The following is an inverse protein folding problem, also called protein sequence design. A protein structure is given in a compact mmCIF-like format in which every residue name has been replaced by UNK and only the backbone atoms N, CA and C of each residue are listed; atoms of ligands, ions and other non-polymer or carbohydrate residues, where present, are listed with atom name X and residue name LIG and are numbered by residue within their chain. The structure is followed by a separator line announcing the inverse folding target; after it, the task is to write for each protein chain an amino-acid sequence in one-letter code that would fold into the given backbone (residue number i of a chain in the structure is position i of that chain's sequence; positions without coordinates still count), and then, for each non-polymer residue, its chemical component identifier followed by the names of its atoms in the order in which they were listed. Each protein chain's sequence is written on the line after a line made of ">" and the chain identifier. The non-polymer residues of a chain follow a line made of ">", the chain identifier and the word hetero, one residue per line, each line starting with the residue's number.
data_IF_505780198904
#
_entry.id   IF_505780198904
#
_cell.length_a   1.000
_cell.length_b   1.000
_cell.length_c   1.000
_cell.angle_alpha   90.00
_cell.angle_beta   90.00
_cell.angle_gamma   90.00
#
_symmetry.space_group_name_H-M   'P 1'
#
loop_
_entity.id
_entity.type
_entity.pdbx_description
1 polymer ?
#
# COMPACT_ATOMS: atom_id res chain seq x y z
N UNK A 1 -11.77 -9.23 -41.32
CA UNK A 1 -11.37 -10.44 -40.66
C UNK A 1 -12.48 -10.07 -39.36
N UNK A 2 -13.86 -10.70 -38.97
CA UNK A 2 -14.20 -10.04 -37.95
C UNK A 2 -15.86 -11.59 -38.09
N UNK A 3 -14.69 -12.65 -37.32
CA UNK A 3 -15.46 -13.87 -37.24
C UNK A 3 -14.10 -14.96 -36.62
N UNK A 4 -13.93 -14.51 -35.57
CA UNK A 4 -13.12 -15.23 -34.28
C UNK A 4 -14.12 -15.48 -33.15
N UNK A 5 -15.21 -14.80 -32.53
CA UNK A 5 -15.58 -14.48 -31.88
C UNK A 5 -17.10 -15.50 -31.19
N UNK A 6 -17.56 -15.76 -32.70
CA UNK A 6 -18.78 -16.81 -32.56
C UNK A 6 -18.70 -18.26 -32.23
N UNK A 7 -17.83 -18.47 -32.61
CA UNK A 7 -17.25 -20.26 -32.27
C UNK A 7 -16.88 -20.70 -30.89
N UNK A 8 -16.03 -19.40 -30.20
CA UNK A 8 -15.84 -19.96 -29.01
C UNK A 8 -17.13 -20.19 -27.65
N UNK A 9 -18.14 -18.98 -28.16
CA UNK A 9 -19.24 -19.51 -27.23
C UNK A 9 -20.56 -20.56 -27.60
N UNK A 10 -20.32 -21.40 -28.87
CA UNK A 10 -21.29 -22.36 -28.78
C UNK A 10 -20.03 -23.59 -28.63
N UNK A 11 -19.01 -23.68 -28.30
CA UNK A 11 -18.19 -24.41 -27.64
C UNK A 11 -17.97 -24.54 -25.80
N UNK A 12 -19.06 -23.39 -25.21
CA UNK A 12 -19.20 -23.53 -23.77
C UNK A 12 -20.41 -24.29 -23.20
N UNK A 13 -21.41 -23.87 -24.59
CA UNK A 13 -23.04 -24.74 -24.18
C UNK A 13 -22.68 -25.88 -24.21
N UNK A 14 -22.09 -26.68 -24.86
CA UNK A 14 -21.63 -28.05 -25.13
C UNK A 14 -21.43 -29.29 -23.98
N UNK A 15 -20.32 -28.54 -23.33
CA UNK A 15 -20.00 -29.19 -22.02
C UNK A 15 -20.70 -29.35 -20.71
N UNK A 16 -21.26 -28.17 -20.62
CA UNK A 16 -22.73 -28.08 -19.18
C UNK A 16 -23.61 -29.47 -19.46
N UNK A 17 -23.97 -29.76 -20.17
CA UNK A 17 -25.31 -30.54 -20.37
C UNK A 17 -24.74 -32.52 -20.14
N UNK A 18 -23.28 -32.71 -20.25
CA UNK A 18 -23.09 -34.00 -19.65
C UNK A 18 -22.82 -34.94 -18.40
N UNK A 19 -23.01 -33.34 -17.38
CA UNK A 19 -22.52 -34.59 -15.85
C UNK A 19 -23.39 -33.79 -15.15
N UNK A 20 -24.80 -33.94 -15.55
CA UNK A 20 -25.90 -34.21 -14.44
C UNK A 20 -26.73 -35.46 -15.00
N UNK A 21 -26.14 -36.63 -14.71
CA UNK A 21 -27.27 -37.63 -14.36
C UNK A 21 -26.37 -38.61 -13.37
N UNK A 22 -27.12 -38.52 -12.54
CA UNK A 22 -26.76 -39.42 -11.47
C UNK A 22 -27.32 -41.01 -11.62
N UNK A 23 -27.17 -41.80 -11.10
CA UNK A 23 -27.56 -42.99 -10.42
C UNK A 23 -26.52 -43.92 -9.47
N UNK A 24 -26.75 -43.63 -8.60
CA UNK A 24 -26.30 -44.44 -7.39
C UNK A 24 -26.85 -46.39 -7.59
N UNK A 25 -25.89 -46.98 -7.51
CA UNK A 25 -26.21 -48.36 -7.14
C UNK A 25 -25.41 -49.06 -6.34
N UNK A 26 -26.20 -49.43 -4.95
CA UNK A 26 -25.75 -50.06 -3.55
C UNK A 26 -25.57 -51.81 -4.15
N UNK A 27 -24.31 -52.24 -3.66
CA UNK A 27 -23.94 -53.82 -3.97
C UNK A 27 -23.40 -53.88 -2.05
N UNK A 28 -24.62 -54.53 -1.71
CA UNK A 28 -24.65 -55.35 -0.46
C UNK A 28 -25.11 -56.74 -1.37
N UNK A 29 -25.20 -57.34 -0.56
CA UNK A 29 -25.09 -59.22 -0.91
C UNK A 29 -24.84 -59.59 -1.99
N UNK A 30 -23.94 -61.11 -2.34
CA UNK A 30 -23.37 -62.03 -2.05
C UNK A 30 -22.88 -63.20 -1.35
N UNK A 31 -23.48 -63.84 -0.49
CA UNK A 31 -23.23 -65.14 0.10
C UNK A 31 -23.33 -65.83 -0.61
N UNK A 32 -22.07 -66.50 0.18
CA UNK A 32 -21.66 -67.98 -0.26
C UNK A 32 -20.62 -68.81 0.59
N UNK A 33 -20.04 -69.06 1.68
CA UNK A 33 -20.30 -70.69 1.70
C UNK A 33 -19.27 -71.17 1.25
N UNK A 34 -18.41 -71.95 2.74
CA UNK A 34 -17.58 -72.93 1.98
C UNK A 34 -17.29 -73.37 3.00
N UNK A 35 -18.12 -74.72 3.66
CA UNK A 35 -17.59 -75.07 4.98
C UNK A 35 -16.80 -76.82 4.64
N UNK A 36 -15.57 -76.76 5.29
CA UNK A 36 -15.09 -78.25 5.72
C UNK A 36 -13.97 -78.31 6.43
N UNK A 37 -13.82 -78.76 7.36
CA UNK A 37 -14.16 -80.15 8.23
C UNK A 37 -12.88 -80.83 8.49
N UNK A 38 -12.74 -81.02 9.75
CA UNK A 38 -11.86 -81.83 10.73
C UNK A 38 -12.33 -82.96 10.75
N UNK A 39 -10.63 -83.88 10.67
CA UNK A 39 -10.66 -84.93 11.29
C UNK A 39 -11.58 -86.06 10.65
N UNK A 40 -11.46 -87.78 10.88
CA UNK A 40 -10.11 -88.50 11.65
C UNK A 40 -9.88 -90.05 11.01
N UNK A 41 -8.77 -90.13 11.48
CA UNK A 41 -8.26 -91.85 11.30
C UNK A 41 -9.12 -93.22 10.95
N UNK A 42 -8.90 -94.11 10.22
CA UNK A 42 -8.63 -95.62 11.17
C UNK A 42 -7.68 -96.95 10.36
N UNK A 43 -6.47 -96.99 11.32
CA UNK A 43 -5.70 -98.30 10.68
C UNK A 43 -6.49 -99.34 10.09
N UNK A 44 -5.67 -100.40 9.02
CA UNK A 44 -5.38 -101.77 9.65
C UNK A 44 -4.41 -102.25 8.53
N UNK A 45 -3.42 -103.06 9.26
CA UNK A 45 -2.47 -103.95 9.25
C UNK A 45 -3.26 -104.96 8.30
N UNK A 46 -2.59 -106.36 7.80
CA UNK A 46 -1.00 -106.67 8.03
C UNK A 46 -0.53 -108.06 6.97
N UNK A 47 0.63 -107.97 7.01
CA UNK A 47 1.64 -109.39 6.22
C UNK A 47 1.29 -109.92 4.78
N UNK A 48 2.80 -109.74 4.25
CA UNK A 48 2.80 -111.47 3.10
C UNK A 48 4.00 -111.51 2.25
N UNK A 49 5.19 -111.56 3.04
CA UNK A 49 6.72 -112.25 2.75
C UNK A 49 6.76 -112.03 1.35
N UNK A 50 8.42 -111.54 0.94
CA UNK A 50 9.55 -111.88 0.30
C UNK A 50 9.37 -112.24 -0.77
N UNK A 51 10.58 -111.39 -1.32
CA UNK A 51 11.71 -111.92 -2.60
C UNK A 51 12.40 -110.78 -3.09
N UNK A 52 13.24 -110.06 -2.24
CA UNK A 52 14.54 -109.53 -2.55
C UNK A 52 15.32 -110.48 -3.43
N UNK A 53 15.82 -110.27 -5.22
CA UNK A 53 16.49 -109.51 -5.30
C UNK A 53 16.80 -108.97 -6.58
N UNK A 54 15.65 -108.09 -6.68
CA UNK A 54 16.12 -106.94 -7.96
C UNK A 54 15.71 -105.73 -7.62
N UNK A 55 15.61 -105.16 -6.60
CA UNK A 55 14.44 -103.72 -6.13
C UNK A 55 15.81 -103.22 -5.76
N UNK A 56 16.78 -103.40 -5.41
CA UNK A 56 17.33 -102.61 -4.22
C UNK A 56 18.66 -101.20 -5.03
N UNK A 57 18.68 -101.59 -6.69
CA UNK A 57 19.26 -100.28 -7.51
C UNK A 57 17.88 -99.54 -7.71
N UNK A 58 16.85 -100.04 -8.23
CA UNK A 58 16.03 -99.45 -8.70
C UNK A 58 15.19 -98.86 -7.24
N UNK A 59 15.04 -99.63 -6.24
CA UNK A 59 14.69 -98.41 -4.94
C UNK A 59 15.56 -97.89 -4.32
N UNK A 60 17.21 -97.80 -4.38
CA UNK A 60 17.93 -96.75 -3.89
C UNK A 60 17.96 -95.83 -4.49
N UNK A 61 17.66 -95.86 -6.52
CA UNK A 61 17.18 -94.70 -7.32
C UNK A 61 16.29 -94.24 -6.78
N UNK A 62 15.23 -94.82 -6.86
CA UNK A 62 13.26 -93.88 -6.59
C UNK A 62 13.52 -93.58 -5.57
N UNK A 63 14.32 -93.70 -4.38
CA UNK A 63 14.25 -93.21 -2.73
C UNK A 63 15.09 -91.72 -2.53
N UNK A 64 16.21 -91.91 -3.51
CA UNK A 64 17.04 -90.82 -3.90
C UNK A 64 16.68 -89.82 -4.68
N UNK A 65 15.69 -90.38 -5.90
CA UNK A 65 14.89 -88.90 -6.66
C UNK A 65 13.48 -89.27 -5.41
N UNK A 66 13.14 -89.55 -4.66
CA UNK A 66 11.74 -89.26 -3.87
C UNK A 66 12.37 -88.22 -2.35
N UNK A 67 13.41 -88.23 -2.42
CA UNK A 67 13.98 -87.30 -1.60
C UNK A 67 14.32 -86.21 -1.77
N UNK A 68 15.15 -86.44 -3.37
CA UNK A 68 15.73 -84.67 -3.61
C UNK A 68 14.34 -84.31 -4.29
N UNK A 69 13.10 -84.49 -4.34
CA UNK A 69 11.64 -84.16 -5.03
C UNK A 69 11.25 -82.95 -3.82
N UNK A 70 11.14 -83.85 -2.62
CA UNK A 70 10.96 -83.36 -1.48
C UNK A 70 11.69 -82.12 -0.99
N UNK A 71 13.36 -82.64 -0.78
CA UNK A 71 14.49 -81.30 -0.59
C UNK A 71 13.83 -80.37 -1.54
N UNK A 72 13.52 -80.30 -3.22
CA UNK A 72 12.91 -78.64 -4.09
C UNK A 72 11.68 -78.51 -3.12
N UNK A 73 10.79 -79.20 -2.72
CA UNK A 73 9.48 -79.34 -2.53
C UNK A 73 9.13 -78.11 -0.85
N UNK A 74 10.59 -78.50 -0.38
CA UNK A 74 10.75 -77.99 1.01
C UNK A 74 11.12 -76.68 0.77
N UNK A 75 12.02 -76.31 0.10
CA UNK A 75 13.22 -75.08 -0.61
C UNK A 75 11.48 -74.33 -1.06
N UNK A 76 10.73 -74.62 -2.09
CA UNK A 76 10.25 -74.17 -2.48
C UNK A 76 9.10 -73.34 -1.38
N UNK A 77 8.65 -74.25 -0.48
CA UNK A 77 7.67 -73.67 0.62
C UNK A 77 8.87 -72.86 1.11
N UNK A 78 9.52 -73.26 1.80
CA UNK A 78 10.86 -71.74 2.45
C UNK A 78 10.93 -70.13 2.04
N UNK A 79 11.16 -70.39 0.15
CA UNK A 79 10.74 -69.22 -0.56
C UNK A 79 9.15 -68.98 -0.68
N UNK A 80 8.65 -69.48 -0.61
CA UNK A 80 7.36 -69.15 -0.58
C UNK A 80 6.84 -68.22 0.81
N UNK A 81 7.24 -68.87 1.85
CA UNK A 81 7.04 -68.26 3.38
C UNK A 81 8.02 -67.26 2.93
N UNK A 82 9.14 -66.82 2.48
CA UNK A 82 10.05 -65.55 2.76
C UNK A 82 9.46 -64.60 1.87
N UNK A 83 8.43 -65.10 0.46
CA UNK A 83 8.12 -64.39 -0.43
C UNK A 83 6.60 -63.55 0.72
N UNK A 84 6.11 -64.38 0.98
CA UNK A 84 4.81 -64.07 1.83
C UNK A 84 5.31 -62.56 3.10
N UNK A 85 6.43 -63.01 3.53
CA UNK A 85 6.93 -61.88 4.28
C UNK A 85 7.28 -60.84 3.98
N UNK A 86 8.28 -60.75 2.96
CA UNK A 86 8.55 -59.69 2.25
C UNK A 86 6.88 -58.65 1.62
N UNK A 87 6.28 -59.83 1.03
CA UNK A 87 4.62 -58.94 0.98
C UNK A 87 4.07 -58.26 2.07
N UNK A 88 4.24 -58.93 2.81
CA UNK A 88 3.27 -58.33 4.21
C UNK A 88 4.31 -56.93 4.53
N UNK A 89 5.62 -57.09 4.66
CA UNK A 89 6.70 -55.90 4.66
C UNK A 89 6.19 -54.78 3.71
N UNK A 90 6.17 -54.95 2.46
CA UNK A 90 5.87 -54.30 1.52
C UNK A 90 4.44 -53.33 1.78
N UNK A 91 3.69 -54.61 1.61
CA UNK A 91 1.96 -53.92 2.14
C UNK A 91 2.07 -52.32 3.31
N UNK A 92 3.04 -53.10 4.66
CA UNK A 92 2.96 -52.16 5.44
C UNK A 92 3.42 -50.93 5.24
N UNK A 93 4.74 -50.75 4.56
CA UNK A 93 5.22 -50.03 3.76
C UNK A 93 4.78 -49.09 3.11
N UNK A 94 3.89 -49.39 2.02
CA UNK A 94 2.79 -48.92 1.26
C UNK A 94 1.79 -47.98 2.06
N UNK A 95 1.21 -48.59 3.14
CA UNK A 95 -0.24 -48.32 4.16
C UNK A 95 0.49 -47.08 5.10
N UNK A 96 1.77 -46.87 5.44
CA UNK A 96 2.29 -45.99 6.10
C UNK A 96 2.62 -45.20 5.38
N UNK A 97 2.76 -45.46 4.08
CA UNK A 97 3.83 -44.05 2.88
C UNK A 97 2.34 -43.41 2.19
N UNK A 98 1.25 -43.87 2.21
CA UNK A 98 -0.31 -43.39 1.62
C UNK A 98 -1.05 -42.46 3.34
N UNK A 99 -0.38 -43.01 4.22
CA UNK A 99 -1.11 -41.87 5.35
C UNK A 99 -0.30 -40.56 5.24
N UNK A 100 1.49 -40.79 5.40
CA UNK A 100 2.12 -39.99 4.78
C UNK A 100 1.63 -38.77 3.85
N UNK A 101 1.31 -39.39 2.92
CA UNK A 101 0.81 -38.12 1.69
C UNK A 101 -0.37 -38.10 1.97
N UNK A 102 -1.33 -38.60 2.50
CA UNK A 102 -2.47 -37.89 3.01
C UNK A 102 -2.47 -37.05 3.81
N UNK A 103 -1.37 -36.70 4.73
CA UNK A 103 -0.87 -35.73 5.93
C UNK A 103 -0.26 -34.67 5.30
N UNK A 104 0.37 -34.91 4.32
CA UNK A 104 1.50 -34.04 3.66
C UNK A 104 0.40 -33.26 2.78
N UNK A 105 -0.88 -33.83 1.57
CA UNK A 105 -1.84 -33.02 1.05
C UNK A 105 -2.87 -32.21 1.82
N UNK A 106 -2.99 -32.52 3.39
CA UNK A 106 -3.42 -31.85 4.23
C UNK A 106 -3.24 -30.05 4.40
N UNK A 107 -1.15 -30.39 4.58
CA UNK A 107 -0.56 -29.64 4.76
C UNK A 107 -0.55 -28.64 3.76
N UNK A 108 -0.14 -28.99 2.30
CA UNK A 108 0.14 -28.55 1.81
C UNK A 108 -1.63 -27.48 1.25
N UNK A 109 -2.77 -27.87 1.83
CA UNK A 109 -4.01 -27.11 2.10
C UNK A 109 -3.92 -26.24 2.90
N UNK A 110 -3.84 -26.52 3.68
CA UNK A 110 -3.31 -25.75 4.63
C UNK A 110 -2.56 -24.09 4.54
N UNK A 111 -1.92 -24.54 3.89
CA UNK A 111 -0.73 -23.39 3.73
C UNK A 111 -0.86 -22.50 2.43
N UNK A 112 -1.89 -23.13 1.25
CA UNK A 112 -2.61 -22.81 0.21
C UNK A 112 -3.46 -21.90 0.55
N UNK A 113 -4.29 -21.83 1.78
CA UNK A 113 -5.23 -21.25 1.77
C UNK A 113 -4.56 -20.08 2.85
N UNK A 114 -3.83 -20.65 4.07
CA UNK A 114 -2.96 -19.06 4.64
C UNK A 114 -2.34 -18.33 3.40
N UNK A 115 -1.88 -18.52 2.27
CA UNK A 115 -0.97 -18.30 1.37
C UNK A 115 -1.93 -16.95 0.55
N UNK A 116 -2.90 -17.67 0.01
CA UNK A 116 -3.99 -16.87 -0.87
C UNK A 116 -4.68 -15.47 0.34
N UNK A 117 -5.06 -16.40 1.43
CA UNK A 117 -5.32 -14.91 2.76
C UNK A 117 -4.24 -14.06 2.78
N UNK A 118 -2.86 -14.38 2.97
CA UNK A 118 -2.07 -13.10 2.77
C UNK A 118 -1.53 -12.28 1.90
N UNK A 119 -1.83 -12.91 1.03
CA UNK A 119 -1.66 -12.23 -0.84
C UNK A 119 -3.29 -11.31 -0.74
N UNK A 120 -4.16 -11.66 -0.52
CA UNK A 120 -5.70 -10.67 0.12
C UNK A 120 -5.23 -9.58 0.99
N UNK A 121 -4.27 -9.99 2.11
CA UNK A 121 -3.86 -8.97 3.14
C UNK A 121 -2.73 -8.22 2.55
N UNK A 122 -1.90 -8.33 1.36
CA UNK A 122 -1.12 -7.53 0.91
C UNK A 122 -1.84 -6.33 -0.19
N UNK A 123 -2.32 -7.48 -0.64
CA UNK A 123 -3.12 -6.27 -1.63
C UNK A 123 -4.03 -5.24 -0.94
N UNK A 124 -4.91 -5.30 -0.23
CA UNK A 124 -5.59 -4.40 1.16
C UNK A 124 -4.14 -3.33 1.47
N UNK A 125 -3.32 -3.98 2.16
CA UNK A 125 -2.29 -3.35 2.19
C UNK A 125 -1.54 -2.19 1.26
N UNK A 126 -1.16 -2.73 0.32
CA UNK A 126 -0.90 -1.97 -0.68
C UNK A 126 -1.68 -0.87 -1.28
N UNK A 127 -3.21 -0.99 -1.37
CA UNK A 127 -4.21 -0.28 -1.72
C UNK A 127 -4.12 1.21 -0.78
N UNK A 128 -4.11 0.82 0.74
CA UNK A 128 -3.99 1.34 1.53
C UNK A 128 -2.96 2.72 1.76
N UNK A 129 -1.91 1.88 1.28
CA UNK A 129 -0.62 2.70 1.26
C UNK A 129 -0.43 3.41 0.02
N UNK A 130 -0.78 3.38 -1.18
CA UNK A 130 -1.16 4.42 -2.29
C UNK A 130 -1.91 5.31 -1.60
N UNK A 131 -3.00 5.05 -0.94
CA UNK A 131 -4.13 5.98 -0.63
C UNK A 131 -3.20 7.04 0.14
N UNK A 132 -2.86 6.54 1.38
CA UNK A 132 -1.75 7.35 2.49
C UNK A 132 -0.93 8.37 1.58
N UNK A 133 -0.20 7.82 0.69
CA UNK A 133 0.69 8.67 0.12
C UNK A 133 -0.09 9.72 -0.52
N UNK A 134 -1.00 10.21 -1.56
CA UNK A 134 -1.85 10.26 -2.22
C UNK A 134 -2.48 11.44 -1.05
N UNK A 135 -2.53 11.46 0.36
CA UNK A 135 -3.26 12.19 1.05
C UNK A 135 -2.29 13.12 1.91
N UNK A 136 -0.89 12.19 1.79
CA UNK A 136 0.23 13.02 2.10
C UNK A 136 0.77 14.17 1.30
N UNK A 137 0.86 13.62 0.32
CA UNK A 137 0.92 14.72 -1.08
C UNK A 137 -0.16 15.49 -1.15
N UNK A 138 -1.48 15.21 -1.12
CA UNK A 138 -2.19 16.49 -0.99
C UNK A 138 -2.08 17.89 0.72
N UNK A 139 -1.84 17.05 1.06
CA UNK A 139 -1.44 17.79 2.75
C UNK A 139 -0.18 18.19 2.67
N UNK A 140 0.93 18.10 2.14
CA UNK A 140 2.00 19.29 1.77
C UNK A 140 1.78 19.77 0.82
N UNK A 141 0.98 19.71 -0.07
CA UNK A 141 0.65 21.10 -1.34
C UNK A 141 -0.44 21.60 -0.52
N UNK A 142 -1.58 21.80 0.33
CA UNK A 142 -2.27 22.43 1.21
C UNK A 142 -1.10 23.02 2.34
N UNK A 143 -0.24 22.57 2.92
CA UNK A 143 0.58 23.33 3.99
C UNK A 143 1.02 24.50 2.93
N UNK A 144 2.39 23.99 1.70
CA UNK A 144 3.06 24.81 0.93
C UNK A 144 1.79 26.08 0.54
N UNK A 145 0.70 25.91 0.04
CA UNK A 145 -0.06 27.08 0.15
C UNK A 145 -0.16 27.89 1.22
N UNK A 146 -0.96 27.32 2.38
CA UNK A 146 -0.68 27.88 3.60
C UNK A 146 0.80 29.03 4.33
N UNK A 147 1.94 28.60 3.67
CA UNK A 147 3.24 29.57 3.77
C UNK A 147 2.57 31.06 3.42
N UNK A 148 2.32 32.19 4.15
CA UNK A 148 2.29 33.63 3.55
C UNK A 148 2.98 34.52 4.26
N UNK A 149 4.52 34.97 3.88
CA UNK A 149 4.84 35.66 4.00
C UNK A 149 5.72 36.97 3.14
N UNK A 150 5.77 38.20 3.30
CA UNK A 150 5.95 39.12 2.47
C UNK A 150 6.80 40.34 3.09
N UNK A 151 7.80 41.03 2.61
CA UNK A 151 8.68 42.10 3.14
C UNK A 151 9.03 42.84 1.68
N UNK A 152 8.95 43.86 1.56
CA UNK A 152 9.18 45.16 0.36
C UNK A 152 9.36 46.12 0.88
N UNK A 153 10.38 47.13 0.19
CA UNK A 153 10.77 48.55 0.09
C UNK A 153 10.50 49.45 -0.57
N UNK A 154 10.00 50.38 -0.70
CA UNK A 154 9.69 51.57 -1.66
C UNK A 154 10.68 51.52 -3.04
N UNK A 155 12.33 50.72 -3.30
CA UNK A 155 13.02 50.81 -4.19
C UNK A 155 13.32 52.39 -4.63
N UNK A 156 14.51 52.86 -4.25
CA UNK A 156 15.18 54.04 -4.55
C UNK A 156 16.71 53.71 -4.54
N UNK A 157 17.22 53.82 -5.64
CA UNK A 157 18.54 54.13 -5.61
C UNK A 157 19.34 55.55 -5.32
N UNK A 158 18.52 56.32 -4.97
CA UNK A 158 18.83 57.90 -4.75
C UNK A 158 17.93 57.75 -3.76
N UNK A 159 18.48 59.30 -2.97
CA UNK A 159 17.48 60.08 -2.13
C UNK A 159 15.85 60.32 -2.98
N UNK A 160 14.99 60.08 -2.85
CA UNK A 160 13.58 60.49 -3.11
C UNK A 160 12.67 60.72 -2.36
N UNK A 161 11.86 61.49 -2.76
CA UNK A 161 10.56 61.94 -2.03
C UNK A 161 9.27 61.32 -2.92
N UNK A 162 8.73 60.49 -2.06
CA UNK A 162 7.10 60.45 -2.88
C UNK A 162 6.23 61.13 -2.40
N UNK A 163 5.51 61.56 -3.12
CA UNK A 163 4.62 63.16 -2.54
C UNK A 163 5.51 64.18 -2.74
N UNK A 164 4.81 65.57 -1.74
CA UNK A 164 3.08 65.85 -1.58
C UNK A 164 1.95 65.15 -3.02
N UNK A 165 1.27 64.72 -3.03
CA UNK A 165 0.22 64.39 -4.46
C UNK A 165 -0.92 65.36 -3.93
N UNK A 166 -1.90 65.98 -5.03
CA UNK A 166 -2.76 66.26 -4.45
C UNK A 166 -3.88 65.71 -3.89
N UNK A 167 -3.98 64.11 -4.71
CA UNK A 167 -5.01 62.90 -4.25
C UNK A 167 -4.34 61.79 -3.56
N UNK A 168 -4.48 61.01 -2.55
CA UNK A 168 -4.07 60.09 -2.06
C UNK A 168 -3.56 58.84 -3.02
N UNK A 169 -2.90 58.54 -2.69
CA UNK A 169 -2.04 57.55 -3.82
C UNK A 169 -1.66 56.36 -3.22
N UNK A 170 -2.12 54.96 -3.44
CA UNK A 170 -1.47 53.74 -2.77
C UNK A 170 0.00 53.64 -3.43
N UNK A 171 0.82 53.10 -2.38
CA UNK A 171 2.68 52.87 -2.39
C UNK A 171 2.97 51.43 -2.89
N UNK A 172 3.87 51.41 -4.01
CA UNK A 172 4.43 50.68 -4.70
C UNK A 172 5.59 50.43 -4.71
N UNK A 173 5.26 49.28 -3.58
CA UNK A 173 6.84 48.82 -2.91
C UNK A 173 7.27 47.70 -4.41
N UNK A 174 8.46 48.27 -4.94
CA UNK A 174 9.07 47.48 -5.68
C UNK A 174 10.48 46.58 -5.66
N UNK A 175 10.93 47.08 -4.45
CA UNK A 175 11.87 46.13 -4.39
C UNK A 175 11.27 45.40 -3.21
N UNK A 176 11.00 43.78 -3.84
CA UNK A 176 10.86 42.56 -3.19
C UNK A 176 12.15 42.53 -2.04
N UNK A 177 12.19 41.69 -1.05
CA UNK A 177 12.82 41.34 0.10
C UNK A 177 13.02 39.27 -0.18
N UNK A 178 10.87 39.51 0.33
CA UNK A 178 10.61 38.39 0.58
C UNK A 178 9.30 38.01 -0.13
N UNK A 179 8.36 37.15 -1.02
CA UNK A 179 7.36 36.88 -1.35
C UNK A 179 6.82 35.50 -1.13
N UNK A 180 6.84 34.76 -0.07
CA UNK A 180 6.72 33.78 -0.06
C UNK A 180 4.96 33.58 -0.42
N UNK A 181 4.33 33.08 -1.17
CA UNK A 181 2.74 32.61 -1.64
C UNK A 181 2.55 33.58 -2.83
N UNK A 182 3.18 34.41 -3.23
CA UNK A 182 3.28 35.24 -4.35
C UNK A 182 2.28 36.26 -4.21
N UNK A 183 2.16 36.69 -2.87
CA UNK A 183 1.04 37.36 -2.27
C UNK A 183 0.76 38.75 -2.55
N UNK A 184 1.73 39.54 -2.76
CA UNK A 184 2.62 40.80 -2.89
C UNK A 184 2.70 41.22 -4.25
N UNK A 185 1.96 42.08 -5.20
CA UNK A 185 2.07 43.02 -6.25
C UNK A 185 3.20 44.05 -6.23
N UNK A 186 3.82 43.61 -6.99
CA UNK A 186 5.11 45.25 -7.12
C UNK A 186 5.01 45.99 -8.30
N UNK A 187 3.49 45.54 -9.13
CA UNK A 187 2.76 46.56 -10.09
C UNK A 187 1.65 47.49 -9.29
N UNK A 188 1.40 46.52 -8.48
CA UNK A 188 0.02 47.61 -7.94
C UNK A 188 0.32 47.94 -6.45
N UNK A 189 1.18 47.66 -5.13
CA UNK A 189 1.37 47.98 -4.03
C UNK A 189 0.46 47.48 -3.23
N UNK A 190 -0.52 46.41 -3.55
CA UNK A 190 -0.91 45.10 -3.06
C UNK A 190 -1.23 43.99 -2.66
N UNK A 191 -1.04 43.55 -1.30
CA UNK A 191 -1.37 42.59 -0.94
C UNK A 191 -2.62 42.00 -1.04
N UNK A 192 -2.52 40.57 -1.63
CA UNK A 192 -3.78 39.71 -1.67
C UNK A 192 -4.21 38.61 -0.79
N UNK A 193 -4.94 38.12 0.47
CA UNK A 193 -4.58 37.25 0.80
C UNK A 193 -5.47 35.62 0.65
N UNK A 194 -4.44 34.77 0.13
CA UNK A 194 -4.94 33.70 -0.70
C UNK A 194 -5.24 32.62 0.20
N UNK A 195 -5.58 32.91 1.28
CA UNK A 195 -6.77 32.04 2.38
C UNK A 195 -7.13 32.95 3.25
N UNK A 196 -8.03 32.10 3.56
CA UNK A 196 -9.15 32.93 5.04
C UNK A 196 -7.98 32.83 6.46
N UNK A 197 -7.92 33.61 7.12
CA UNK A 197 -6.73 33.63 8.10
C UNK A 197 -6.58 35.09 8.85
N UNK A 198 -5.87 35.08 9.85
CA UNK A 198 -5.28 35.88 11.03
C UNK A 198 -4.22 36.05 10.58
N UNK A 199 -3.75 37.75 10.06
CA UNK A 199 -2.48 38.08 9.46
C UNK A 199 -2.27 39.31 10.27
N UNK A 200 -0.47 39.31 10.55
CA UNK A 200 -0.43 40.39 11.13
C UNK A 200 1.03 41.08 9.82
N UNK A 201 0.48 42.17 10.24
CA UNK A 201 0.77 44.10 9.05
C UNK A 201 1.95 44.55 9.75
N UNK A 202 3.00 45.39 9.51
CA UNK A 202 3.71 46.25 9.53
C UNK A 202 4.13 47.16 8.62
N UNK A 203 4.31 48.29 8.66
CA UNK A 203 4.84 49.16 7.84
C UNK A 203 5.67 50.38 8.58
N UNK A 204 6.61 50.92 7.72
CA UNK A 204 7.93 51.81 8.19
C UNK A 204 7.70 52.96 6.87
N UNK A 205 7.40 54.07 7.36
CA UNK A 205 7.84 55.19 6.71
C UNK A 205 8.74 56.01 7.22
N UNK A 206 9.64 56.57 6.15
CA UNK A 206 10.32 57.96 6.80
C UNK A 206 9.97 59.11 5.93
N UNK A 207 10.40 59.91 6.55
CA UNK A 207 10.09 61.41 6.31
C UNK A 207 10.98 62.20 6.64
N UNK A 208 11.01 63.42 6.04
CA UNK A 208 11.67 64.83 6.52
C UNK A 208 10.49 65.36 6.94
N UNK A 209 10.24 65.25 8.27
CA UNK A 209 9.27 66.03 8.85
C UNK A 209 9.69 67.86 8.56
N UNK A 210 8.52 68.67 8.11
CA UNK A 210 9.06 70.25 8.35
C UNK A 210 7.32 70.39 8.18
N UNK A 211 7.00 71.47 6.82
CA UNK A 211 5.57 71.88 6.80
C UNK A 211 4.88 70.76 6.19
N UNK A 212 5.55 69.58 5.53
CA UNK A 212 4.33 68.90 4.96
C UNK A 212 4.61 67.33 6.17
N UNK A 213 3.35 66.95 5.92
CA UNK A 213 2.81 65.68 7.02
C UNK A 213 3.86 64.58 6.11
N UNK A 214 4.41 63.69 6.95
CA UNK A 214 5.10 62.31 7.28
C UNK A 214 3.93 61.23 7.41
N UNK A 215 3.37 60.54 6.75
CA UNK A 215 2.68 59.62 7.16
C UNK A 215 1.51 58.56 5.98
N UNK A 216 1.17 57.24 6.30
CA UNK A 216 0.56 56.66 5.64
C UNK A 216 -0.12 55.77 6.60
N UNK A 217 -1.53 55.23 6.09
CA UNK A 217 -2.59 54.45 6.15
C UNK A 217 -2.16 52.81 5.94
N UNK A 218 -2.26 51.49 6.61
CA UNK A 218 -2.27 50.28 6.35
C UNK A 218 -4.33 50.38 5.77
N UNK A 219 -4.57 50.11 5.38
CA UNK A 219 -6.26 49.77 4.68
C UNK A 219 -5.95 48.11 4.00
N UNK A 220 -7.75 47.99 4.33
CA UNK A 220 -8.14 46.29 4.06
C UNK A 220 -9.56 47.36 3.30
N UNK A 221 -9.61 46.59 2.00
CA UNK A 221 -10.51 47.05 0.96
C UNK A 221 -10.55 48.61 0.91
N UNK A 222 -9.60 49.12 0.90
CA UNK A 222 -10.17 50.63 0.78
C UNK A 222 -10.15 51.50 2.16
N UNK A 223 -10.65 50.38 2.83
CA UNK A 223 -10.95 51.16 4.46
C UNK A 223 -9.76 51.03 5.67
N UNK A 224 -9.70 52.15 5.58
CA UNK A 224 -8.47 52.26 6.98
C UNK A 224 -8.62 51.90 8.24
N UNK A 225 -7.14 50.96 8.31
CA UNK A 225 -6.97 50.29 9.74
C UNK A 225 -6.57 50.92 10.52
N UNK A 226 -5.07 51.22 10.47
CA UNK A 226 -4.35 52.13 11.59
C UNK A 226 -3.38 52.84 10.36
N UNK A 227 -2.79 54.14 11.37
CA UNK A 227 -2.06 55.08 10.35
C UNK A 227 -0.75 55.50 11.51
N UNK A 228 0.49 55.03 10.26
CA UNK A 228 1.91 56.00 10.88
C UNK A 228 1.82 57.34 10.57
N UNK A 229 1.81 58.03 11.74
CA UNK A 229 1.52 59.42 11.51
C UNK A 229 2.69 60.42 12.19
N UNK A 230 3.74 61.55 11.73
CA UNK A 230 4.29 62.01 11.83
C UNK A 230 4.23 63.54 11.04
N UNK A 231 4.34 64.45 12.01
CA UNK A 231 4.54 66.17 11.60
C UNK A 231 5.47 67.26 12.23
N UNK A 232 6.00 67.08 13.08
CA UNK A 232 6.90 67.63 13.83
C UNK A 232 8.38 67.54 13.63
N UNK A 233 9.19 68.20 12.95
CA UNK A 233 10.67 67.77 13.08
C UNK A 233 11.68 68.69 11.96
N UNK A 234 12.50 68.80 11.90
CA UNK A 234 13.62 69.39 11.46
C UNK A 234 14.30 68.42 10.45
N UNK A 235 14.15 66.87 10.96
CA UNK A 235 15.56 66.33 10.49
C UNK A 235 14.13 64.96 9.73
N UNK A 236 15.26 63.70 9.64
CA UNK A 236 14.49 62.57 9.15
C UNK A 236 13.75 61.76 10.21
N UNK A 237 12.63 61.62 10.26
CA UNK A 237 11.90 61.02 10.73
C UNK A 237 11.34 59.68 10.51
N UNK A 238 10.95 58.62 11.35
CA UNK A 238 10.24 57.43 10.71
C UNK A 238 9.20 57.53 11.79
N UNK A 239 7.90 56.98 11.19
CA UNK A 239 6.74 56.57 11.25
C UNK A 239 6.55 54.95 11.04
N UNK A 240 5.83 54.81 12.36
CA UNK A 240 5.67 52.92 11.45
C UNK A 240 4.29 52.86 12.37
N UNK A 241 3.34 51.45 11.89
CA UNK A 241 2.64 50.80 12.93
C UNK A 241 2.39 49.98 12.33
N UNK A 242 1.50 49.02 13.02
CA UNK A 242 0.99 47.54 12.72
C UNK A 242 -0.32 46.77 12.96
N UNK A 243 -0.83 45.93 12.72
CA UNK A 243 -2.29 45.51 13.04
C UNK A 243 -2.52 44.24 12.59
N UNK A 244 -2.36 43.27 13.64
CA UNK A 244 -3.42 41.68 13.21
C UNK A 244 -4.84 41.96 12.84
N UNK A 245 -4.84 41.55 11.92
CA UNK A 245 -6.12 41.16 11.01
C UNK A 245 -6.75 40.16 10.73
N UNK A 246 -8.27 39.63 10.37
CA UNK A 246 -9.08 38.55 9.83
C UNK A 246 -9.08 39.06 8.16
N UNK A 247 -8.13 38.65 7.60
CA UNK A 247 -8.95 38.47 6.13
C UNK A 247 -9.45 37.66 5.80
N UNK A 248 -10.71 37.54 4.90
CA UNK A 248 -11.01 36.84 4.07
C UNK A 248 -10.35 36.26 2.79
N UNK A 249 -10.36 35.54 2.41
CA UNK A 249 -9.78 35.07 0.48
C UNK A 249 -10.21 36.41 -0.32
N UNK A 250 -9.45 37.06 -0.88
CA UNK A 250 -9.01 38.20 -2.01
C UNK A 250 -9.43 39.58 -0.98
N UNK A 251 -9.38 39.50 0.12
CA UNK A 251 -8.97 40.92 0.91
C UNK A 251 -8.04 41.28 0.33
N UNK A 252 -7.73 42.52 0.47
CA UNK A 252 -6.49 43.46 -0.75
C UNK A 252 -6.51 43.92 1.02
N UNK A 253 -4.79 44.09 0.49
CA UNK A 253 -3.95 44.80 1.72
C UNK A 253 -3.34 46.07 1.22
N UNK A 254 -3.61 46.96 1.41
CA UNK A 254 -2.20 48.48 1.07
C UNK A 254 -2.29 49.49 1.74
N UNK A 255 -0.46 49.90 1.89
CA UNK A 255 -0.15 51.39 2.12
C UNK A 255 -0.64 52.47 1.24
N UNK A 256 -1.88 53.00 2.13
CA UNK A 256 -1.98 54.15 1.41
C UNK A 256 -1.57 55.81 1.88
N UNK A 257 -0.73 56.96 0.89
CA UNK A 257 -0.52 57.97 1.21
C UNK A 257 -1.50 59.03 1.04
N UNK A 258 -1.93 59.80 2.03
CA UNK A 258 -2.80 60.60 2.21
C UNK A 258 -2.89 62.24 1.14
N UNK A 259 -3.32 62.10 0.93
CA UNK A 259 -2.92 63.42 -0.23
C UNK A 259 -2.44 63.97 0.88
N UNK A 260 -0.86 65.38 0.04
CA UNK A 260 -0.79 66.22 0.91
C UNK A 260 0.51 65.96 2.54
N UNK A 261 0.63 64.36 2.23
CA UNK A 261 1.53 63.84 2.59
C UNK A 261 3.01 63.63 1.96
N UNK A 262 4.31 63.18 2.29
CA UNK A 262 5.20 63.23 1.53
C UNK A 262 5.86 61.89 2.60
N UNK A 263 6.37 61.10 1.83
CA UNK A 263 7.52 59.79 2.30
C UNK A 263 8.90 60.06 1.69
N UNK A 264 10.02 59.76 2.21
CA UNK A 264 11.38 59.85 2.21
C UNK A 264 11.67 58.01 1.76
N UNK A 265 12.49 57.67 0.81
CA UNK A 265 13.29 56.78 0.89
C UNK A 265 14.60 56.94 0.08
N UNK A 266 15.83 56.11 0.57
CA UNK A 266 16.77 56.18 -0.39
C UNK A 266 17.54 54.79 -0.23
N UNK A 267 18.82 54.44 -0.69
CA UNK A 267 19.20 53.28 -1.03
C UNK A 267 19.48 52.19 0.07
N UNK A 268 19.60 52.82 1.51
CA UNK A 268 19.21 52.25 2.59
C UNK A 268 17.63 51.29 2.89
N UNK A 269 16.41 51.88 1.71
CA UNK A 269 15.65 50.95 1.97
C UNK A 269 14.74 51.29 3.70
N UNK A 270 14.48 52.22 4.06
CA UNK A 270 13.83 52.84 5.00
C UNK A 270 12.09 52.72 5.32
N UNK A 271 12.08 52.49 4.19
CA UNK A 271 10.09 52.75 3.80
C UNK A 271 9.70 51.21 3.90
N UNK A 272 9.32 50.51 4.62
CA UNK A 272 8.74 49.03 4.16
C UNK A 272 8.10 48.95 4.45
N UNK A 273 7.02 47.73 4.28
CA UNK A 273 5.99 46.91 4.77
C UNK A 273 6.56 45.40 4.50
N UNK A 274 5.57 44.95 5.36
CA UNK A 274 5.25 43.41 5.23
C UNK A 274 4.16 42.87 6.21
N UNK A 275 4.14 41.43 5.71
CA UNK A 275 2.90 40.88 6.52
C UNK A 275 3.05 39.69 5.95
N UNK A 276 2.17 38.55 7.11
CA UNK A 276 2.49 37.19 7.31
C UNK A 276 1.32 36.69 7.95
N UNK A 277 0.90 35.49 7.37
CA UNK A 277 -0.18 34.32 7.82
C UNK A 277 0.23 34.25 9.32
N UNK A 278 -0.34 34.28 10.49
CA UNK A 278 -0.11 33.59 11.97
C UNK A 278 -1.23 32.07 11.65
N UNK A 279 -1.77 32.08 11.45
CA UNK A 279 -2.81 30.92 10.95
C UNK A 279 -4.10 31.02 10.32
N UNK A 280 -4.62 30.41 9.73
CA UNK A 280 -5.85 30.18 9.46
C UNK A 280 -6.54 29.95 9.59
N UNK A 281 -7.99 29.76 9.24
CA UNK A 281 -9.17 29.97 9.60
C UNK A 281 -10.09 29.25 9.45
#
# INVERSE_FOLDING_TARGET
>A
MKTSGALLVLLCCCLAETQIRGETISEKDITHQDHYGEAETRENEVMGAAETTEAAATASIQQTCHSDIHSVLREISALMAEQRVELRYTKTQIEAMETRLRASENKAETVETKMRASENKAETLETRLRASEDEIMNLQKRNQERKVSFSVSLETNTQRYTGPFNAGTTLVYKHIITNIGNVYSSTTGFFTAPVKGVYDFSFYVLGEGSTIAVGAFLRRNRQNLVMAYTRLGSSWMNASNGVSVLLEVGDVVDVFLPANHRILDNANHHSTFRGHLLFPV
#
